data_IF_140411699848
#
_entry.id   IF_140411699848
#
_cell.length_a   1.000
_cell.length_b   1.000
_cell.length_c   1.000
_cell.angle_alpha   90.00
_cell.angle_beta   90.00
_cell.angle_gamma   90.00
#
_symmetry.space_group_name_H-M   'P 1'
#
loop_
_entity.id
_entity.type
_entity.pdbx_description
1 polymer ?
#
# COMPACT_ATOMS: atom_id res chain seq x y z
N UNK A 1 -27.79 -4.10 -14.48
CA UNK A 1 -28.26 -3.44 -12.90
C UNK A 1 -28.69 -2.31 -12.89
N UNK A 2 -29.68 -2.12 -12.98
CA UNK A 2 -30.98 -1.25 -13.25
C UNK A 2 -30.81 -0.42 -11.83
N UNK A 3 -29.92 1.15 -11.67
CA UNK A 3 -30.49 1.39 -10.39
C UNK A 3 -31.79 2.21 -9.97
N UNK A 4 -32.77 1.45 -9.03
CA UNK A 4 -34.13 1.69 -8.55
C UNK A 4 -33.34 2.71 -7.19
N UNK A 5 -33.36 3.89 -7.32
CA UNK A 5 -33.40 5.13 -6.91
C UNK A 5 -34.71 4.83 -5.71
N UNK A 6 -34.57 4.65 -4.34
CA UNK A 6 -35.14 4.67 -3.62
C UNK A 6 -35.49 5.65 -2.72
N UNK A 7 -34.49 6.78 -3.37
CA UNK A 7 -34.05 7.86 -2.13
C UNK A 7 -35.29 8.94 -1.61
N UNK A 8 -36.29 9.12 -2.84
CA UNK A 8 -37.87 9.78 -2.37
C UNK A 8 -39.10 9.08 -1.56
N UNK A 9 -38.32 7.28 -1.78
CA UNK A 9 -39.31 6.50 -0.78
C UNK A 9 -39.27 6.58 0.81
N UNK A 10 -37.70 6.72 0.57
CA UNK A 10 -36.79 6.77 1.79
C UNK A 10 -37.86 7.98 2.69
N UNK A 11 -37.47 9.18 1.88
CA UNK A 11 -37.92 10.82 2.39
C UNK A 11 -39.72 11.12 3.07
N UNK A 12 -40.47 10.10 2.06
CA UNK A 12 -41.52 9.95 2.61
C UNK A 12 -42.18 9.56 3.67
N UNK A 13 -41.34 8.03 4.29
CA UNK A 13 -41.76 7.14 5.32
C UNK A 13 -40.68 7.99 6.60
N UNK A 14 -39.95 8.75 6.39
CA UNK A 14 -38.90 9.34 7.46
C UNK A 14 -40.21 10.73 7.39
N UNK A 15 -40.88 11.41 6.52
CA UNK A 15 -41.72 12.60 7.17
C UNK A 15 -43.20 12.03 7.69
N UNK A 16 -43.79 10.97 7.36
CA UNK A 16 -44.56 9.78 7.74
C UNK A 16 -44.23 9.60 9.20
N UNK A 17 -43.34 8.91 9.97
CA UNK A 17 -42.78 8.26 10.93
C UNK A 17 -42.79 9.65 11.87
N UNK A 18 -41.56 10.49 11.52
CA UNK A 18 -42.28 12.13 12.60
C UNK A 18 -43.08 12.47 12.34
N UNK A 19 -44.13 12.86 11.56
CA UNK A 19 -45.55 12.97 11.42
C UNK A 19 -46.40 12.54 13.06
N UNK A 20 -45.95 10.88 12.62
CA UNK A 20 -46.76 9.68 13.54
C UNK A 20 -46.18 10.18 15.31
N UNK A 21 -44.63 10.05 14.99
CA UNK A 21 -43.68 10.81 16.46
C UNK A 21 -44.92 11.69 17.41
N UNK A 22 -44.80 12.95 16.31
CA UNK A 22 -45.86 14.23 16.97
C UNK A 22 -47.07 14.21 17.06
N UNK A 23 -47.85 13.34 16.86
CA UNK A 23 -49.14 12.90 16.88
C UNK A 23 -49.35 11.67 18.06
N UNK A 24 -48.78 11.89 18.69
CA UNK A 24 -48.96 10.69 20.22
C UNK A 24 -48.65 11.89 21.41
N UNK A 25 -49.43 12.37 21.80
CA UNK A 25 -49.81 13.16 23.21
C UNK A 25 -49.29 12.33 24.20
N UNK A 26 -47.89 12.35 24.95
CA UNK A 26 -47.03 11.58 25.76
C UNK A 26 -45.46 11.37 25.35
N UNK A 27 -44.80 11.64 24.32
CA UNK A 27 -43.64 11.11 23.98
C UNK A 27 -42.85 12.53 24.43
N UNK A 28 -42.91 12.56 25.50
CA UNK A 28 -41.63 13.56 26.43
C UNK A 28 -40.25 13.98 25.06
N UNK A 29 -39.90 14.84 24.45
CA UNK A 29 -39.05 15.33 23.61
C UNK A 29 -38.07 14.33 23.76
N UNK A 30 -37.66 13.51 22.35
CA UNK A 30 -36.53 12.30 22.06
C UNK A 30 -35.92 13.19 22.58
N UNK A 31 -34.86 12.99 23.39
CA UNK A 31 -33.43 13.65 23.58
C UNK A 31 -32.64 12.86 22.06
N UNK A 32 -32.38 14.31 21.92
CA UNK A 32 -31.90 14.18 20.26
C UNK A 32 -30.30 13.86 20.95
N UNK A 33 -30.24 12.47 20.38
CA UNK A 33 -28.84 11.63 20.57
C UNK A 33 -28.17 12.54 20.39
N UNK A 34 -27.26 12.81 21.64
CA UNK A 34 -25.77 13.87 21.57
C UNK A 34 -24.83 13.22 20.49
N UNK A 35 -24.21 13.75 19.55
CA UNK A 35 -23.46 13.11 18.61
C UNK A 35 -22.94 12.79 19.19
N UNK A 36 -22.70 11.21 19.24
CA UNK A 36 -21.55 10.40 20.39
C UNK A 36 -20.11 11.30 19.65
N UNK A 37 -18.86 11.25 20.17
CA UNK A 37 -18.10 12.52 20.38
C UNK A 37 -17.05 12.11 18.36
N UNK A 38 -17.06 12.51 17.89
CA UNK A 38 -16.24 12.25 16.25
C UNK A 38 -14.84 12.09 16.57
N UNK A 39 -14.39 13.02 17.50
CA UNK A 39 -12.97 13.41 17.59
C UNK A 39 -11.50 12.35 17.41
N UNK A 40 -12.11 11.30 17.80
CA UNK A 40 -10.85 10.20 17.35
C UNK A 40 -10.89 8.90 16.33
N UNK A 41 -12.45 8.91 16.09
CA UNK A 41 -12.68 8.14 14.82
C UNK A 41 -12.33 9.59 13.21
N UNK A 42 -12.33 10.90 13.33
CA UNK A 42 -12.02 11.28 12.73
C UNK A 42 -10.35 11.48 12.21
N UNK A 43 -9.66 11.27 13.75
CA UNK A 43 -7.76 11.08 13.44
C UNK A 43 -7.70 9.76 12.79
N UNK A 44 -8.33 8.82 12.93
CA UNK A 44 -7.73 7.68 12.22
C UNK A 44 -7.86 7.82 10.62
N UNK A 45 -9.25 8.24 10.56
CA UNK A 45 -9.76 8.28 9.12
C UNK A 45 -8.95 9.28 8.19
N UNK A 46 -8.62 10.49 9.28
CA UNK A 46 -7.98 11.59 8.43
C UNK A 46 -6.44 11.30 8.18
N UNK A 47 -6.00 10.63 8.65
CA UNK A 47 -4.13 9.89 9.15
C UNK A 47 -4.57 8.76 7.75
N UNK A 48 -5.72 7.61 7.66
CA UNK A 48 -6.01 6.69 6.82
C UNK A 48 -5.84 7.35 5.27
N UNK A 49 -6.89 8.82 4.86
CA UNK A 49 -6.93 9.36 3.82
C UNK A 49 -5.53 9.65 3.24
N UNK A 50 -4.50 10.70 4.45
CA UNK A 50 -3.77 10.91 4.00
C UNK A 50 -2.50 9.99 3.06
N UNK A 51 -2.65 9.08 3.88
CA UNK A 51 -1.78 7.81 3.41
C UNK A 51 -1.70 7.06 1.92
N UNK A 52 -3.74 7.10 1.75
CA UNK A 52 -3.98 6.76 0.90
C UNK A 52 -3.73 7.85 -0.42
N UNK A 53 -3.77 8.94 0.15
CA UNK A 53 -3.52 9.79 -0.96
C UNK A 53 -1.86 9.90 -1.71
N UNK A 54 -1.36 9.95 -0.51
CA UNK A 54 0.27 9.78 -1.07
C UNK A 54 0.82 8.74 -1.64
N UNK A 55 0.21 7.63 -1.04
CA UNK A 55 -0.02 5.66 -2.34
C UNK A 55 -0.52 5.98 -3.39
N UNK A 56 -1.84 6.99 -3.64
CA UNK A 56 -2.37 7.28 -4.81
C UNK A 56 -1.53 7.94 -5.68
N UNK A 57 -1.39 9.01 -5.27
CA UNK A 57 -0.53 10.19 -5.86
C UNK A 57 0.87 9.17 -6.40
N UNK A 58 1.41 8.85 -5.17
CA UNK A 58 2.86 7.58 -5.64
C UNK A 58 2.60 6.80 -6.97
N UNK A 59 1.59 5.87 -6.98
CA UNK A 59 0.78 5.17 -8.13
C UNK A 59 0.95 6.30 -9.56
N UNK A 60 0.34 7.20 -9.32
CA UNK A 60 -0.24 7.46 -10.77
C UNK A 60 1.03 8.19 -11.21
N UNK A 61 2.27 8.50 -10.33
CA UNK A 61 3.57 9.28 -10.70
C UNK A 61 4.43 8.14 -11.71
N UNK A 62 4.23 7.26 -10.58
CA UNK A 62 5.19 5.92 -11.62
C UNK A 62 5.08 5.23 -12.43
N UNK A 63 3.22 5.17 -12.82
CA UNK A 63 2.73 4.75 -13.84
C UNK A 63 3.45 6.06 -14.77
N UNK A 64 3.43 7.06 -14.67
CA UNK A 64 3.51 7.93 -15.85
C UNK A 64 5.04 8.39 -16.54
N UNK A 65 6.16 7.79 -15.11
CA UNK A 65 7.31 7.75 -15.51
C UNK A 65 7.75 6.72 -15.83
N UNK A 66 7.26 5.32 -15.68
CA UNK A 66 7.42 4.61 -16.06
C UNK A 66 8.18 4.10 -17.31
N UNK A 67 7.67 4.65 -18.71
CA UNK A 67 8.40 4.89 -19.82
C UNK A 67 9.68 5.37 -20.18
N UNK A 68 9.11 6.88 -19.51
CA UNK A 68 11.09 7.37 -19.72
C UNK A 68 12.25 7.00 -18.47
N UNK A 69 11.58 6.17 -17.56
CA UNK A 69 12.20 5.75 -16.66
C UNK A 69 12.95 4.12 -17.28
N UNK A 70 12.60 3.79 -17.92
CA UNK A 70 12.92 2.42 -18.62
C UNK A 70 13.92 2.68 -19.79
N UNK A 71 13.57 3.61 -20.30
CA UNK A 71 14.46 3.95 -21.85
C UNK A 71 15.79 4.26 -21.61
N UNK A 72 16.14 3.81 -22.66
CA UNK A 72 17.87 3.70 -23.09
C UNK A 72 18.19 5.03 -23.46
N UNK A 73 17.62 5.31 -23.73
CA UNK A 73 17.73 6.94 -25.56
C UNK A 73 18.79 8.00 -24.02
N UNK A 74 19.78 8.07 -24.36
CA UNK A 74 20.84 9.10 -24.49
C UNK A 74 20.04 10.36 -24.55
N UNK A 75 19.15 11.33 -22.95
CA UNK A 75 19.13 12.80 -23.36
C UNK A 75 19.44 13.39 -23.60
N UNK A 76 19.01 14.44 -24.58
CA UNK A 76 19.44 15.65 -24.79
C UNK A 76 20.02 16.80 -23.54
N UNK A 77 21.24 17.47 -24.25
CA UNK A 77 22.09 18.07 -22.92
C UNK A 77 21.46 19.03 -22.53
N UNK A 78 21.06 19.37 -21.04
CA UNK A 78 20.26 19.99 -19.87
C UNK A 78 20.23 21.29 -20.29
N UNK A 79 20.67 22.00 -21.18
CA UNK A 79 20.18 23.27 -21.86
C UNK A 79 19.00 23.72 -22.45
N UNK A 80 18.49 22.31 -22.97
CA UNK A 80 17.42 22.39 -23.70
C UNK A 80 16.54 21.71 -23.25
N UNK A 81 16.37 21.62 -21.84
CA UNK A 81 15.23 20.89 -20.83
C UNK A 81 14.87 22.04 -19.96
N UNK A 82 13.38 22.37 -20.40
CA UNK A 82 12.70 23.27 -19.71
C UNK A 82 12.55 22.82 -17.96
N UNK A 83 12.93 23.48 -17.36
CA UNK A 83 12.86 23.40 -15.63
C UNK A 83 11.57 23.62 -15.34
N UNK A 84 10.50 22.66 -14.86
CA UNK A 84 9.76 22.61 -14.51
C UNK A 84 9.59 22.77 -12.80
N UNK A 85 9.61 24.09 -12.42
CA UNK A 85 9.82 24.38 -10.72
C UNK A 85 8.39 25.03 -9.94
N UNK A 86 7.91 23.48 -9.90
CA UNK A 86 6.94 22.79 -9.30
C UNK A 86 7.20 22.01 -7.52
N UNK A 87 6.84 22.89 -6.84
CA UNK A 87 6.83 22.57 -5.99
C UNK A 87 6.22 21.10 -4.86
N UNK A 88 5.94 20.22 -6.15
CA UNK A 88 6.33 18.56 -5.75
C UNK A 88 7.14 17.71 -6.66
N UNK A 89 8.25 17.33 -6.15
CA UNK A 89 9.47 17.01 -6.63
C UNK A 89 9.44 15.90 -7.10
N UNK A 90 8.38 14.86 -7.32
CA UNK A 90 8.47 13.78 -7.68
C UNK A 90 7.40 14.21 -9.47
N UNK A 91 6.82 15.04 -9.40
CA UNK A 91 5.67 15.55 -10.43
C UNK A 91 6.73 16.40 -11.29
N UNK A 92 7.83 16.66 -10.99
CA UNK A 92 8.58 17.62 -12.00
C UNK A 92 8.95 16.33 -13.38
N UNK A 93 9.04 15.12 -13.07
CA UNK A 93 9.10 13.84 -14.17
C UNK A 93 7.52 13.40 -14.77
N UNK A 94 6.60 13.89 -14.20
CA UNK A 94 5.49 13.35 -15.19
C UNK A 94 5.26 13.62 -16.32
N UNK A 95 6.24 14.86 -17.01
CA UNK A 95 6.00 15.16 -18.35
C UNK A 95 7.13 15.04 -18.78
N UNK A 96 7.90 14.15 -18.34
CA UNK A 96 9.62 14.05 -19.17
C UNK A 96 9.70 13.08 -20.02
N UNK A 97 10.19 13.11 -21.07
CA UNK A 97 10.15 12.38 -22.53
C UNK A 97 11.51 11.33 -21.94
N UNK A 98 12.48 12.07 -21.55
CA UNK A 98 13.79 11.73 -21.23
C UNK A 98 13.99 11.18 -19.81
N UNK A 99 14.95 10.75 -18.84
CA UNK A 99 15.40 10.66 -17.70
C UNK A 99 16.78 10.29 -18.01
N UNK A 100 17.37 11.51 -16.95
CA UNK A 100 19.09 10.94 -16.87
C UNK A 100 19.26 10.02 -16.12
N UNK A 101 20.64 9.22 -15.70
CA UNK A 101 20.82 8.20 -14.69
C UNK A 101 20.79 8.26 -13.17
N UNK A 102 21.34 10.00 -13.20
CA UNK A 102 20.81 10.55 -12.12
C UNK A 102 19.09 11.01 -11.61
N UNK A 103 18.95 11.49 -12.45
CA UNK A 103 17.17 11.46 -12.04
C UNK A 103 16.42 10.82 -11.66
N UNK A 104 16.85 9.25 -12.19
CA UNK A 104 16.02 7.98 -12.04
C UNK A 104 17.13 7.41 -11.08
N UNK A 105 17.88 7.99 -10.27
CA UNK A 105 18.32 7.69 -9.27
C UNK A 105 17.86 8.02 -8.25
N UNK A 106 17.28 9.66 -8.18
CA UNK A 106 16.91 10.50 -7.28
C UNK A 106 15.33 9.97 -7.57
N UNK A 107 14.66 9.99 -8.10
CA UNK A 107 13.59 9.27 -7.78
C UNK A 107 13.05 7.85 -7.11
N UNK A 108 14.06 6.91 -7.23
CA UNK A 108 14.08 5.63 -6.52
C UNK A 108 14.31 5.87 -5.20
N UNK A 109 15.34 6.50 -4.73
CA UNK A 109 15.38 7.04 -3.41
C UNK A 109 14.11 7.71 -2.51
N UNK A 110 13.63 8.79 -3.46
CA UNK A 110 12.37 9.08 -2.99
C UNK A 110 10.94 8.38 -3.32
N UNK A 111 11.14 7.56 -3.94
CA UNK A 111 10.25 6.47 -4.17
C UNK A 111 10.27 5.74 -2.86
N UNK A 112 11.44 5.33 -2.49
CA UNK A 112 11.82 4.38 -1.60
C UNK A 112 11.23 5.05 -0.25
N UNK A 113 11.85 6.38 0.20
CA UNK A 113 11.44 7.38 1.22
C UNK A 113 10.06 7.46 1.57
N UNK A 114 8.96 7.62 -0.06
CA UNK A 114 7.90 8.04 0.27
C UNK A 114 6.90 6.30 1.18
N UNK A 115 7.36 5.08 0.33
CA UNK A 115 7.37 3.95 0.58
C UNK A 115 7.36 3.44 2.17
N UNK A 116 8.44 3.92 2.60
CA UNK A 116 9.32 3.34 3.93
C UNK A 116 8.16 4.58 4.92
N UNK A 117 8.13 5.90 4.66
CA UNK A 117 6.92 6.24 5.76
C UNK A 117 5.64 6.24 5.72
N UNK A 118 5.20 5.42 4.62
CA UNK A 118 3.41 4.88 4.41
C UNK A 118 3.29 3.59 4.92
N UNK A 119 4.60 2.58 5.15
CA UNK A 119 4.54 1.60 5.85
C UNK A 119 4.80 2.69 7.11
N UNK A 120 5.21 2.69 8.18
CA UNK A 120 5.46 3.29 9.23
C UNK A 120 4.48 3.36 10.06
N UNK A 121 3.72 4.69 9.14
CA UNK A 121 2.48 5.31 9.56
C UNK A 121 1.52 4.28 9.56
N UNK A 122 1.64 3.18 8.44
CA UNK A 122 0.39 1.76 8.43
C UNK A 122 0.64 1.39 10.00
N UNK A 123 2.05 1.04 10.35
CA UNK A 123 2.25 0.47 11.40
C UNK A 123 1.53 1.12 12.29
N UNK A 124 1.67 2.46 12.45
CA UNK A 124 1.22 3.56 13.44
C UNK A 124 -0.37 3.08 13.68
N UNK A 125 -0.59 3.07 12.70
CA UNK A 125 -2.39 3.27 12.59
C UNK A 125 -2.92 1.48 13.13
N UNK A 126 -2.17 0.64 13.07
CA UNK A 126 -2.18 -0.71 13.69
C UNK A 126 -2.40 -0.36 15.26
N UNK A 127 -1.03 0.16 15.54
CA UNK A 127 -0.39 -0.33 16.64
C UNK A 127 -1.94 0.79 17.88
N UNK A 128 -2.54 1.88 16.86
CA UNK A 128 -3.26 2.62 17.66
C UNK A 128 -4.79 2.00 17.12
N UNK A 129 -5.02 1.19 16.63
CA UNK A 129 -6.21 -0.04 16.92
C UNK A 129 -6.35 -1.19 17.72
N UNK A 130 -4.99 -1.57 17.69
CA UNK A 130 -4.62 -2.92 18.97
C UNK A 130 -4.62 -2.24 19.67
N UNK A 131 -4.16 -0.78 20.20
CA UNK A 131 -4.84 -0.27 21.48
C UNK A 131 -6.13 0.04 21.74
N UNK A 132 -6.78 0.02 20.95
CA UNK A 132 -8.31 0.31 20.89
C UNK A 132 -8.84 -0.58 21.91
N UNK A 133 -8.67 -2.14 20.52
CA UNK A 133 -9.74 -3.22 20.85
C UNK A 133 -9.09 -4.09 22.41
N UNK A 134 -7.68 -3.63 22.46
CA UNK A 134 -7.17 -3.59 24.31
C UNK A 134 -7.92 -3.58 25.36
N UNK A 135 -8.68 -2.06 24.93
CA UNK A 135 -9.28 -0.88 26.04
C UNK A 135 -10.91 -1.16 26.08
N UNK A 136 -11.34 -1.95 24.38
CA UNK A 136 -12.79 -2.38 24.69
C UNK A 136 -13.18 -3.28 25.23
N UNK A 137 -12.10 -4.47 24.83
CA UNK A 137 -12.21 -5.83 24.94
C UNK A 137 -12.71 -5.82 27.15
N UNK A 138 -13.64 -6.69 26.80
CA UNK A 138 -14.61 -6.72 28.20
C UNK A 138 -13.32 -7.45 29.35
N UNK A 139 -12.94 -6.75 30.77
CA UNK A 139 -12.16 -7.66 31.47
C UNK A 139 -12.63 -8.71 31.66
N UNK A 140 -12.04 -9.68 31.31
CA UNK A 140 -12.12 -11.37 31.37
C UNK A 140 -12.34 -11.75 33.45
N UNK A 141 -13.56 -11.29 33.60
CA UNK A 141 -13.65 -11.75 34.88
C UNK A 141 -14.24 -13.15 34.83
N UNK A 142 -13.68 -14.08 35.75
CA UNK A 142 -14.02 -15.53 35.08
C UNK A 142 -15.45 -15.61 35.87
N UNK A 143 -16.05 -14.66 36.80
CA UNK A 143 -16.94 -14.45 37.46
C UNK A 143 -18.48 -14.24 36.07
N UNK A 144 -17.93 -13.47 34.91
CA UNK A 144 -18.84 -13.51 33.91
C UNK A 144 -18.37 -14.61 32.61
N UNK A 145 -17.80 -15.26 32.83
CA UNK A 145 -18.05 -16.62 32.10
C UNK A 145 -18.55 -17.73 32.24
N UNK A 146 -18.88 -17.75 33.92
CA UNK A 146 -19.41 -19.18 34.36
C UNK A 146 -21.00 -18.22 34.78
N UNK A 147 -21.72 -16.85 34.37
CA UNK A 147 -22.62 -16.75 34.69
C UNK A 147 -22.78 -14.90 33.65
N UNK A 148 -23.59 -16.06 32.03
CA UNK A 148 -23.34 -14.70 31.41
C UNK A 148 -24.25 -13.71 31.63
N UNK A 149 -25.50 -14.34 32.17
CA UNK A 149 -26.54 -13.46 32.53
C UNK A 149 -26.60 -11.77 33.04
N UNK A 150 -25.33 -12.07 34.22
CA UNK A 150 -24.77 -11.04 35.18
C UNK A 150 -24.22 -10.26 34.38
N UNK A 151 -23.38 -10.65 33.26
CA UNK A 151 -21.80 -9.79 32.65
C UNK A 151 -22.98 -8.53 31.76
N UNK A 152 -22.27 -7.42 32.22
CA UNK A 152 -22.67 -5.76 31.37
C UNK A 152 -22.76 -6.00 30.11
N UNK A 153 -23.89 -5.89 29.62
CA UNK A 153 -24.26 -5.71 28.38
C UNK A 153 -23.41 -4.49 27.52
N UNK A 154 -22.42 -5.09 26.92
CA UNK A 154 -21.61 -3.70 26.52
C UNK A 154 -22.36 -2.99 25.52
N UNK A 155 -22.63 -1.89 25.61
CA UNK A 155 -23.59 -0.64 25.36
C UNK A 155 -23.09 -0.70 24.01
N UNK A 156 -21.97 -0.48 23.60
CA UNK A 156 -21.41 0.03 22.31
C UNK A 156 -21.55 -1.54 21.07
N UNK A 157 -22.75 -1.49 20.72
CA UNK A 157 -23.03 -2.61 19.81
C UNK A 157 -22.64 -2.54 18.33
N UNK A 158 -21.81 -1.21 17.91
CA UNK A 158 -20.95 -0.65 16.89
C UNK A 158 -19.56 -1.44 16.83
N UNK A 159 -19.15 -1.56 18.11
CA UNK A 159 -17.61 -1.49 18.35
C UNK A 159 -17.22 -2.95 17.43
N UNK A 160 -17.67 -3.78 17.18
CA UNK A 160 -17.15 -5.14 16.19
C UNK A 160 -17.30 -4.79 14.59
N UNK A 161 -18.41 -3.89 14.58
CA UNK A 161 -18.35 -3.74 13.12
C UNK A 161 -17.36 -2.34 12.86
N UNK A 162 -17.02 -1.50 13.80
CA UNK A 162 -16.10 -0.58 13.50
C UNK A 162 -14.57 -1.28 13.40
N UNK A 163 -14.28 -2.02 14.40
CA UNK A 163 -13.16 -2.94 14.11
C UNK A 163 -12.75 -3.75 13.33
N UNK A 164 -13.68 -4.26 12.26
CA UNK A 164 -13.72 -4.74 10.96
C UNK A 164 -13.85 -3.98 9.54
N UNK A 165 -14.52 -2.82 10.04
CA UNK A 165 -14.00 -1.44 9.17
C UNK A 165 -12.63 -0.87 9.23
N UNK A 166 -12.21 -0.87 10.46
CA UNK A 166 -10.72 -0.56 10.35
C UNK A 166 -10.03 -1.47 9.78
N UNK A 167 -9.74 -2.11 10.49
CA UNK A 167 -9.01 -3.76 9.57
C UNK A 167 -9.20 -3.84 8.20
N UNK A 168 -10.27 -3.65 7.66
CA UNK A 168 -9.80 -3.55 6.41
C UNK A 168 -9.62 -2.61 5.75
N UNK A 169 -9.44 -1.41 5.96
CA UNK A 169 -8.99 0.12 6.01
C UNK A 169 -6.75 -0.28 5.66
N UNK A 170 -6.67 -0.74 7.07
CA UNK A 170 -5.72 -1.10 7.32
C UNK A 170 -5.05 -2.38 5.86
N UNK A 171 -6.12 -3.58 6.06
CA UNK A 171 -5.80 -4.02 4.93
C UNK A 171 -5.63 -3.79 3.40
N UNK A 172 -6.69 -2.63 3.20
CA UNK A 172 -6.06 -1.82 1.69
C UNK A 172 -5.17 -1.38 1.66
N UNK A 173 -4.44 -0.50 2.81
CA UNK A 173 -3.75 0.49 2.74
C UNK A 173 -2.05 -0.67 2.28
N UNK A 174 -2.18 -1.53 3.20
CA UNK A 174 -1.31 -2.64 3.35
C UNK A 174 -1.22 -3.61 1.26
N UNK A 175 -2.29 -3.64 1.38
CA UNK A 175 -2.19 -4.55 0.21
C UNK A 175 -1.51 -3.47 -1.45
N UNK A 176 -2.53 -1.91 -1.28
CA UNK A 176 -2.00 -0.86 -2.26
C UNK A 176 -0.27 -0.97 -1.85
N UNK A 177 0.31 -0.40 -0.60
CA UNK A 177 1.56 -0.22 -0.99
C UNK A 177 2.22 -1.62 -1.07
N UNK A 178 2.53 -2.82 -1.09
CA UNK A 178 2.84 -3.92 -1.44
C UNK A 178 2.68 -4.10 -2.93
N UNK A 179 1.82 -3.42 -3.50
CA UNK A 179 1.30 -3.71 -4.96
C UNK A 179 2.22 -2.57 -5.54
N UNK A 180 2.38 -1.21 -5.17
CA UNK A 180 3.26 -0.16 -5.36
C UNK A 180 5.12 -0.39 -5.01
N UNK A 181 5.30 -1.38 -4.16
CA UNK A 181 6.84 -1.93 -3.36
C UNK A 181 7.15 -3.15 -4.77
N UNK A 182 5.66 -3.64 -5.06
CA UNK A 182 6.27 -4.91 -6.59
C UNK A 182 6.53 -4.16 -8.11
N UNK A 183 5.53 -2.99 -8.15
CA UNK A 183 6.22 -2.07 -9.39
C UNK A 183 6.99 -1.60 -9.46
N UNK A 184 7.48 -0.69 -7.94
CA UNK A 184 8.74 -0.01 -8.04
C UNK A 184 10.18 -1.51 -7.95
N UNK A 185 10.08 -2.34 -7.82
CA UNK A 185 10.75 -3.67 -8.00
C UNK A 185 10.88 -4.20 -9.42
N UNK A 186 9.98 -4.22 -10.08
CA UNK A 186 9.96 -4.30 -11.69
C UNK A 186 10.55 -3.28 -12.20
N UNK A 187 10.58 -2.25 -11.85
CA UNK A 187 11.21 -1.16 -12.72
C UNK A 187 12.88 -1.26 -12.50
N UNK A 188 12.95 -1.85 -10.86
CA UNK A 188 14.49 -1.94 -10.63
C UNK A 188 15.09 -2.68 -10.85
N UNK A 189 14.90 -4.12 -11.40
CA UNK A 189 14.91 -5.00 -11.58
C UNK A 189 15.16 -4.69 -13.43
N UNK A 190 14.52 -4.52 -13.69
CA UNK A 190 14.43 -4.65 -15.48
C UNK A 190 15.75 -3.19 -15.15
N UNK A 191 16.06 -2.50 -14.42
CA UNK A 191 17.22 -1.49 -14.67
C UNK A 191 18.58 -2.20 -14.37
N UNK A 192 18.67 -2.86 -13.58
CA UNK A 192 19.38 -3.62 -13.12
C UNK A 192 19.88 -4.43 -14.21
N UNK A 193 19.06 -5.54 -14.70
CA UNK A 193 19.50 -6.09 -15.86
C UNK A 193 19.85 -5.99 -17.22
N UNK A 194 19.40 -4.23 -17.46
CA UNK A 194 20.02 -3.35 -18.80
C UNK A 194 21.25 -3.11 -18.13
N UNK A 195 22.16 -2.63 -17.22
CA UNK A 195 23.03 -2.50 -16.67
C UNK A 195 24.16 -3.31 -17.03
N UNK A 196 23.43 -4.76 -16.39
CA UNK A 196 24.27 -5.82 -16.44
C UNK A 196 24.49 -6.62 -17.89
N UNK A 197 23.47 -6.12 -19.03
CA UNK A 197 23.89 -6.41 -20.40
C UNK A 197 24.44 -5.05 -21.14
N UNK A 198 24.54 -4.36 -20.27
CA UNK A 198 25.62 -3.43 -20.94
C UNK A 198 26.97 -3.01 -20.45
N UNK A 199 26.84 -3.65 -19.31
CA UNK A 199 28.54 -3.98 -19.01
C UNK A 199 29.47 -5.56 -19.06
N UNK A 200 27.99 -6.48 -19.86
CA UNK A 200 28.43 -6.80 -21.21
C UNK A 200 28.84 -6.89 -22.16
N UNK A 201 28.14 -5.54 -22.73
CA UNK A 201 27.94 -5.27 -24.06
C UNK A 201 29.44 -4.37 -24.37
N UNK A 202 29.92 -3.76 -23.42
CA UNK A 202 31.21 -3.40 -23.01
C UNK A 202 32.32 -3.83 -23.33
N UNK A 203 32.44 -4.65 -22.33
CA UNK A 203 33.38 -6.10 -22.55
C UNK A 203 33.19 -6.58 -24.27
N UNK A 204 32.13 -6.80 -24.35
CA UNK A 204 32.26 -7.36 -26.06
C UNK A 204 32.23 -6.40 -26.98
N UNK A 205 32.37 -4.96 -26.62
CA UNK A 205 32.55 -4.32 -27.44
C UNK A 205 33.63 -3.68 -27.68
N UNK A 206 34.38 -3.46 -26.89
CA UNK A 206 35.92 -3.02 -26.60
C UNK A 206 36.64 -4.64 -27.78
N UNK A 207 36.13 -5.54 -27.25
CA UNK A 207 36.42 -7.14 -28.22
C UNK A 207 36.16 -7.03 -29.68
N UNK A 208 34.87 -6.28 -30.23
CA UNK A 208 34.26 -5.99 -30.95
C UNK A 208 34.86 -4.70 -32.33
N UNK A 209 34.99 -3.85 -31.17
CA UNK A 209 36.44 -2.80 -31.98
C UNK A 209 37.64 -3.07 -31.99
N UNK A 210 38.52 -4.03 -31.28
CA UNK A 210 39.63 -4.76 -31.41
C UNK A 210 39.13 -5.39 -32.98
N UNK A 211 38.38 -6.42 -32.78
CA UNK A 211 37.82 -6.90 -33.76
C UNK A 211 37.83 -6.22 -35.53
N UNK A 212 37.22 -5.05 -35.35
CA UNK A 212 37.24 -4.54 -36.44
C UNK A 212 38.37 -3.34 -37.04
N UNK A 213 38.76 -2.99 -35.44
CA UNK A 213 40.28 -2.39 -36.24
C UNK A 213 41.65 -3.20 -36.61
N UNK A 214 41.11 -4.52 -35.89
CA UNK A 214 42.13 -5.92 -36.93
C UNK A 214 41.37 -6.20 -38.27
N UNK A 215 40.45 -5.87 -38.32
CA UNK A 215 39.74 -6.11 -39.86
C UNK A 215 40.24 -5.07 -40.84
N UNK A 216 40.47 -4.00 -40.46
CA UNK A 216 40.47 -2.42 -40.99
C UNK A 216 41.98 -2.47 -41.43
N UNK A 217 43.02 -3.29 -40.89
CA UNK A 217 44.45 -3.23 -40.40
C UNK A 217 44.46 -4.35 -42.03
N UNK A 218 43.83 -5.60 -41.77
CA UNK A 218 43.66 -6.69 -42.49
C UNK A 218 43.84 -6.15 -44.35
N UNK A 219 42.83 -5.37 -44.17
CA UNK A 219 42.31 -4.25 -45.65
C UNK A 219 43.65 -3.31 -45.40
N UNK A 220 44.09 -2.31 -45.22
CA UNK A 220 45.37 -1.92 -45.27
C UNK A 220 46.32 -2.26 -45.84
N UNK A 221 46.54 -3.79 -45.20
CA UNK A 221 47.82 -4.46 -45.86
C UNK A 221 47.22 -5.41 -47.30
N UNK A 222 47.50 -4.97 -48.18
CA UNK A 222 47.00 -5.64 -49.50
C UNK A 222 47.98 -6.19 -49.89
N UNK A 223 48.30 -7.68 -49.52
CA UNK A 223 48.35 -8.70 -50.54
C UNK A 223 48.46 -10.28 -49.72
N UNK A 224 47.64 -11.30 -49.87
CA UNK A 224 47.71 -12.58 -49.88
C UNK A 224 48.01 -13.04 -48.20
N UNK A 225 46.74 -13.56 -47.63
CA UNK A 225 45.56 -14.85 -47.45
C UNK A 225 45.12 -15.21 -46.96
N UNK A 226 44.08 -16.24 -47.09
CA UNK A 226 43.45 -16.80 -46.27
C UNK A 226 43.69 -17.72 -45.43
N UNK A 227 43.50 -17.57 -44.40
CA UNK A 227 43.24 -18.79 -43.18
C UNK A 227 42.26 -18.44 -42.22
N UNK A 228 41.17 -19.17 -42.08
CA UNK A 228 40.43 -19.57 -41.09
C UNK A 228 41.33 -19.96 -39.97
N UNK A 229 41.00 -19.29 -38.74
CA UNK A 229 41.46 -20.07 -37.45
C UNK A 229 40.38 -19.90 -36.47
N UNK A 230 40.07 -20.69 -35.46
CA UNK A 230 39.12 -21.11 -34.35
C UNK A 230 39.79 -20.42 -33.21
N UNK A 231 39.03 -19.84 -32.30
CA UNK A 231 39.12 -19.03 -31.57
C UNK A 231 39.74 -20.23 -30.32
N UNK A 232 41.15 -19.92 -30.29
CA UNK A 232 42.02 -20.53 -29.26
C UNK A 232 43.16 -19.75 -29.54
N UNK A 233 43.61 -18.97 -28.00
CA UNK A 233 44.25 -18.23 -27.62
C UNK A 233 45.89 -18.29 -28.56
N UNK A 234 45.54 -17.06 -29.27
CA UNK A 234 47.10 -16.10 -29.54
C UNK A 234 47.75 -15.46 -28.42
N UNK A 235 48.78 -15.86 -28.35
CA UNK A 235 49.50 -14.57 -27.47
C UNK A 235 50.06 -13.22 -28.52
N UNK A 236 49.28 -11.98 -28.71
CA UNK A 236 49.55 -11.18 -29.60
C UNK A 236 50.79 -10.49 -29.65
N UNK A 237 51.81 -11.14 -29.24
CA UNK A 237 53.17 -10.44 -28.92
C UNK A 237 53.88 -11.20 -29.94
N UNK A 238 53.91 -10.59 -31.53
CA UNK A 238 55.47 -10.80 -32.31
C UNK A 238 56.70 -10.47 -31.12
N UNK A 239 57.47 -11.88 -30.95
CA UNK A 239 58.67 -11.13 -30.55
C UNK A 239 59.93 -10.64 -30.82
N UNK A 240 59.40 -9.98 -32.22
CA UNK A 240 60.59 -9.20 -33.05
C UNK A 240 60.33 -7.80 -32.95
N UNK A 241 59.27 -7.09 -32.21
CA UNK A 241 59.49 -5.20 -31.99
C UNK A 241 59.86 -4.46 -30.94
N UNK A 242 60.37 -3.97 -31.13
CA UNK A 242 60.83 -2.45 -29.78
C UNK A 242 59.61 -2.91 -28.84
N UNK A 243 59.83 -2.29 -27.77
CA UNK A 243 58.63 -2.09 -26.81
C UNK A 243 57.86 -1.13 -27.35
N UNK A 244 56.60 -0.84 -27.60
CA UNK A 244 55.37 -0.21 -27.76
C UNK A 244 55.19 1.37 -27.60
N UNK A 245 56.65 1.56 -26.40
CA UNK A 245 57.21 2.54 -25.94
C UNK A 245 57.63 3.04 -26.38
N UNK A 246 58.81 2.69 -27.68
CA UNK A 246 59.75 2.96 -28.19
C UNK A 246 59.37 3.36 -29.64
N UNK A 247 57.99 3.03 -30.51
CA UNK A 247 57.40 3.67 -31.37
C UNK A 247 56.22 4.66 -31.37
N UNK A 248 55.94 4.94 -30.57
CA UNK A 248 54.91 6.16 -29.62
C UNK A 248 55.09 7.30 -29.55
N UNK A 249 54.73 8.40 -30.25
CA UNK A 249 55.62 9.92 -29.48
C UNK A 249 54.91 10.09 -28.17
N UNK A 250 55.68 10.48 -27.95
CA UNK A 250 55.49 11.05 -26.18
C UNK A 250 54.19 11.34 -25.83
N UNK A 251 53.60 12.20 -26.87
CA UNK A 251 52.09 13.02 -26.49
C UNK A 251 51.20 12.08 -27.17
N UNK A 252 51.42 10.84 -27.96
CA UNK A 252 50.69 9.54 -27.50
C UNK A 252 50.38 9.05 -26.71
N UNK A 253 51.77 8.21 -26.39
CA UNK A 253 51.70 7.25 -25.13
C UNK A 253 50.81 8.53 -23.40
N UNK A 254 50.89 10.28 -23.46
CA UNK A 254 50.01 10.44 -22.68
C UNK A 254 48.80 10.55 -22.95
N UNK A 255 48.44 10.57 -23.94
CA UNK A 255 46.80 10.59 -24.70
C UNK A 255 46.60 8.83 -24.53
N UNK A 256 47.52 8.01 -24.55
CA UNK A 256 46.50 6.39 -23.94
C UNK A 256 46.85 6.71 -22.59
N UNK A 257 47.70 6.88 -21.57
CA UNK A 257 47.65 7.00 -20.19
C UNK A 257 46.39 7.51 -20.06
N UNK A 258 46.07 9.07 -20.30
CA UNK A 258 44.84 9.38 -20.22
C UNK A 258 43.67 8.94 -20.32
N UNK A 259 43.56 8.14 -21.90
CA UNK A 259 42.45 7.30 -21.70
C UNK A 259 42.25 5.94 -21.47
N UNK A 260 43.12 5.49 -20.93
CA UNK A 260 43.03 4.30 -19.89
C UNK A 260 42.70 4.70 -18.66
N UNK A 261 43.33 5.75 -18.00
CA UNK A 261 42.74 6.74 -16.46
C UNK A 261 41.18 6.78 -16.37
N UNK A 262 40.74 7.02 -18.08
CA UNK A 262 39.28 6.90 -18.00
C UNK A 262 38.47 5.88 -18.22
N UNK A 263 39.10 5.08 -19.09
CA UNK A 263 38.44 3.85 -19.06
C UNK A 263 38.24 2.97 -17.65
N UNK A 264 39.35 3.18 -16.91
CA UNK A 264 39.19 2.65 -15.71
C UNK A 264 38.14 3.61 -14.63
N UNK A 265 38.67 4.74 -14.45
CA UNK A 265 37.48 5.19 -13.66
C UNK A 265 35.69 4.94 -14.65
N UNK A 266 35.54 4.71 -15.45
CA UNK A 266 34.11 4.47 -16.10
C UNK A 266 33.72 3.17 -15.70
N UNK A 267 34.62 1.91 -16.01
CA UNK A 267 34.94 0.86 -15.08
C UNK A 267 34.17 0.67 -13.98
N UNK A 268 34.55 1.17 -13.22
CA UNK A 268 34.94 1.57 -11.56
C UNK A 268 33.32 2.33 -11.12
N UNK A 269 33.13 2.97 -11.78
CA UNK A 269 31.82 4.08 -11.51
C UNK A 269 30.63 2.97 -11.84
N UNK A 270 31.10 2.18 -13.06
CA UNK A 270 29.83 1.08 -13.45
C UNK A 270 29.66 -0.23 -12.39
N UNK A 271 30.94 -0.61 -11.96
CA UNK A 271 30.88 -1.66 -10.70
C UNK A 271 30.11 -0.55 -9.74
N UNK A 272 30.13 0.00 -9.31
CA UNK A 272 29.71 0.93 -8.15
C UNK A 272 28.33 1.20 -7.87
N UNK A 273 27.99 1.25 -9.49
CA UNK A 273 26.49 1.39 -10.08
C UNK A 273 25.36 0.15 -9.67
N UNK A 274 26.39 -0.88 -10.31
CA UNK A 274 25.91 -2.16 -10.20
C UNK A 274 25.89 -2.87 -9.21
N UNK A 275 26.52 -2.49 -7.95
CA UNK A 275 26.71 -2.51 -6.48
C UNK A 275 25.54 -1.80 -5.64
N UNK A 276 25.14 -0.98 -6.39
CA UNK A 276 24.38 -0.10 -5.86
C UNK A 276 23.02 -0.31 -6.03
N UNK A 277 22.94 -0.82 -7.52
CA UNK A 277 21.47 -1.33 -7.77
C UNK A 277 21.17 -2.53 -7.36
N UNK A 278 22.21 -3.67 -7.06
CA UNK A 278 21.65 -4.78 -6.12
C UNK A 278 21.58 -4.64 -4.74
N UNK A 279 22.38 -3.50 -3.78
CA UNK A 279 22.09 -3.30 -2.10
C UNK A 279 20.47 -2.93 -2.68
N UNK A 280 20.51 -2.10 -3.69
CA UNK A 280 19.16 -1.22 -3.59
C UNK A 280 17.64 -2.83 -4.02
N UNK A 281 17.81 -3.32 -4.73
CA UNK A 281 17.18 -4.50 -5.07
C UNK A 281 16.89 -5.69 -3.79
N UNK A 282 17.80 -5.61 -2.71
CA UNK A 282 17.84 -6.64 -1.47
C UNK A 282 17.06 -5.89 -0.80
N UNK A 283 17.16 -4.23 -0.23
CA UNK A 283 16.42 -3.96 0.14
C UNK A 283 15.01 -3.48 -0.24
N UNK A 284 14.18 -3.97 -1.13
CA UNK A 284 12.80 -3.53 -1.63
C UNK A 284 12.72 -5.25 -1.59
N UNK A 285 13.01 -6.19 -1.94
CA UNK A 285 12.60 -7.68 -1.61
C UNK A 285 12.26 -7.93 -0.60
N UNK A 286 13.59 -7.65 0.72
CA UNK A 286 13.43 -7.45 1.82
C UNK A 286 12.14 -7.04 2.06
N UNK A 287 11.83 -5.97 1.75
CA UNK A 287 10.52 -5.00 2.12
C UNK A 287 9.06 -5.94 1.66
N UNK A 288 9.31 -5.96 0.57
CA UNK A 288 8.44 -7.09 -0.03
C UNK A 288 7.94 -8.12 0.77
N UNK A 289 8.57 -8.85 1.06
CA UNK A 289 8.97 -10.35 1.58
C UNK A 289 8.02 -9.93 2.80
N UNK A 290 8.27 -8.87 3.70
CA UNK A 290 7.97 -8.25 4.78
C UNK A 290 5.82 -7.79 4.82
N UNK A 291 6.18 -7.57 3.95
CA UNK A 291 4.74 -6.62 3.13
C UNK A 291 4.04 -7.66 2.85
N UNK A 292 4.15 -8.77 2.15
CA UNK A 292 3.43 -10.17 1.71
C UNK A 292 2.84 -10.91 2.69
N UNK A 293 3.76 -11.19 3.69
CA UNK A 293 3.90 -11.84 5.08
C UNK A 293 2.83 -10.98 5.71
N UNK A 294 2.85 -9.82 5.77
CA UNK A 294 2.11 -9.59 6.63
C UNK A 294 0.71 -9.45 6.19
N UNK A 295 0.73 -9.35 4.76
CA UNK A 295 -0.41 -9.43 4.56
C UNK A 295 -1.26 -10.60 4.55
N UNK A 296 -0.75 -11.19 4.20
CA UNK A 296 -1.42 -13.10 4.94
C UNK A 296 -1.83 -13.19 5.89
N UNK A 297 -1.13 -12.78 7.10
CA UNK A 297 -1.77 -12.33 8.14
C UNK A 297 -2.33 -12.09 8.44
N UNK A 298 -2.71 -10.17 8.14
CA UNK A 298 -3.99 -9.08 7.95
C UNK A 298 -5.39 -10.10 7.83
N UNK A 299 -4.92 -11.18 6.17
CA UNK A 299 -6.18 -11.49 5.53
C UNK A 299 -6.76 -12.35 6.76
N UNK A 300 -6.08 -13.24 7.07
CA UNK A 300 -6.70 -14.30 8.12
C UNK A 300 -7.47 -13.38 9.36
N UNK A 301 -6.73 -12.77 9.55
CA UNK A 301 -7.27 -11.67 10.98
C UNK A 301 -8.88 -10.95 10.82
N UNK A 302 -8.66 -10.23 9.53
CA UNK A 302 -9.63 -9.43 8.91
C UNK A 302 -10.91 -10.37 8.77
N UNK A 303 -10.81 -11.53 8.13
CA UNK A 303 -11.47 -12.29 7.47
C UNK A 303 -12.62 -12.71 8.77
N UNK A 304 -11.57 -13.36 9.69
CA UNK A 304 -11.93 -13.43 11.65
C UNK A 304 -13.26 -12.59 11.82
N UNK A 305 -12.71 -10.95 11.50
CA UNK A 305 -13.54 -9.77 12.35
C UNK A 305 -14.41 -9.92 11.47
N UNK A 306 -14.42 -10.12 9.83
CA UNK A 306 -15.32 -9.71 9.47
C UNK A 306 -16.59 -10.79 9.67
N UNK A 307 -16.38 -12.07 9.68
CA UNK A 307 -17.11 -12.96 10.63
C UNK A 307 -18.17 -12.48 11.43
N UNK A 308 -17.57 -12.34 12.72
CA UNK A 308 -17.90 -11.78 13.85
C UNK A 308 -18.63 -10.24 13.87
N UNK A 309 -18.07 -9.77 13.05
CA UNK A 309 -18.99 -8.50 12.65
C UNK A 309 -20.18 -8.57 11.93
N UNK A 310 -20.54 -9.57 11.18
CA UNK A 310 -21.70 -10.32 10.42
C UNK A 310 -22.03 -10.97 11.47
N UNK A 311 -21.75 -11.62 12.36
CA UNK A 311 -22.93 -12.54 13.30
C UNK A 311 -23.05 -11.48 14.03
N UNK A 312 -22.37 -10.90 14.85
CA UNK A 312 -22.63 -9.40 15.75
C UNK A 312 -24.14 -9.00 15.48
N UNK A 313 -24.07 -8.28 14.09
CA UNK A 313 -25.17 -7.67 13.26
C UNK A 313 -26.63 -8.88 13.40
N UNK A 314 -26.06 -9.99 12.91
CA UNK A 314 -27.09 -10.55 13.03
C UNK A 314 -27.55 -11.15 13.99
N UNK A 315 -27.43 -11.21 15.74
CA UNK A 315 -27.81 -11.12 16.82
C UNK A 315 -28.45 -10.03 16.93
N UNK A 316 -27.85 -9.04 16.92
CA UNK A 316 -28.50 -7.76 17.20
C UNK A 316 -29.89 -7.82 16.48
N UNK A 317 -29.82 -7.92 15.51
CA UNK A 317 -31.65 -8.37 14.70
C UNK A 317 -32.07 -9.14 15.31
N UNK A 318 -32.01 -10.34 15.66
CA UNK A 318 -32.33 -10.76 16.86
C UNK A 318 -33.21 -10.36 18.13
N UNK A 319 -31.73 -9.75 19.13
CA UNK A 319 -31.82 -8.74 19.73
C UNK A 319 -32.91 -7.82 20.18
N UNK A 320 -32.96 -7.68 18.67
CA UNK A 320 -34.11 -6.08 18.76
C UNK A 320 -35.53 -6.80 18.56
N UNK A 321 -35.56 -8.10 17.71
CA UNK A 321 -36.79 -8.15 18.07
C UNK A 321 -37.37 -8.95 19.38
N UNK A 322 -36.53 -9.60 20.19
CA UNK A 322 -36.78 -9.97 21.50
C UNK A 322 -37.23 -8.82 22.39
N UNK A 323 -36.84 -7.54 22.30
CA UNK A 323 -36.77 -6.27 22.26
C UNK A 323 -38.58 -5.80 22.73
N UNK A 324 -38.57 -6.16 21.19
CA UNK A 324 -39.92 -5.42 20.94
C UNK A 324 -41.30 -6.63 21.76
N UNK A 325 -41.21 -7.93 21.76
CA UNK A 325 -41.78 -9.06 21.65
C UNK A 325 -41.73 -8.66 23.58
N UNK A 326 -40.53 -8.32 24.66
CA UNK A 326 -40.74 -8.02 25.91
C UNK A 326 -41.57 -7.10 25.75
N UNK A 327 -41.50 -5.91 25.10
CA UNK A 327 -42.18 -4.56 25.18
C UNK A 327 -43.62 -5.12 25.10
N UNK A 328 -44.09 -5.73 24.54
CA UNK A 328 -45.49 -6.33 24.07
C UNK A 328 -46.09 -6.78 25.23
N UNK A 329 -45.10 -8.38 25.42
CA UNK A 329 -45.57 -9.01 26.72
C UNK A 329 -45.64 -7.87 28.56
N UNK A 330 -45.18 -7.24 28.24
CA UNK A 330 -44.51 -6.03 29.38
C UNK A 330 -46.43 -5.93 29.55
N UNK A 331 -46.94 -5.20 28.52
CA UNK A 331 -48.10 -5.02 28.36
C UNK A 331 -49.46 -5.57 28.47
N UNK A 332 -49.14 -7.08 28.35
CA UNK A 332 -49.76 -8.12 28.82
C UNK A 332 -50.29 -8.50 29.97
N UNK A 333 -48.93 -8.76 30.35
CA UNK A 333 -48.37 -9.14 31.82
C UNK A 333 -49.45 -7.90 32.79
N UNK A 334 -49.16 -6.30 32.70
CA UNK A 334 -49.78 -5.32 32.89
C UNK A 334 -51.27 -5.29 33.30
N UNK A 335 -51.67 -5.95 32.26
CA UNK A 335 -52.93 -5.87 32.33
C UNK A 335 -54.07 -6.97 33.17
N UNK A 336 -53.09 -8.08 33.04
CA UNK A 336 -53.24 -9.05 33.21
C UNK A 336 -53.10 -8.86 34.91
N UNK A 337 -52.09 -8.33 35.46
CA UNK A 337 -51.86 -7.95 37.23
C UNK A 337 -53.41 -7.23 37.28
N UNK A 338 -53.65 -6.64 36.54
CA UNK A 338 -54.92 -5.28 36.72
C UNK A 338 -55.80 -6.04 36.76
N UNK A 339 -56.40 -6.85 36.19
CA UNK A 339 -57.74 -7.95 35.67
C UNK A 339 -57.72 -8.94 37.32
N UNK A 340 -56.59 -8.77 37.78
CA UNK A 340 -56.39 -9.91 39.24
C UNK A 340 -56.59 -9.46 39.79
N UNK A 341 -55.87 -7.95 39.83
CA UNK A 341 -56.53 -6.91 41.07
C UNK A 341 -57.95 -6.62 41.68
N UNK A 342 -58.53 -6.25 40.28
CA UNK A 342 -59.53 -5.98 40.77
C UNK A 342 -60.67 -7.76 40.86
N UNK A 343 -60.82 -8.90 40.05
CA UNK A 343 -61.24 -9.56 40.33
C UNK A 343 -61.22 -10.26 42.04
N UNK A 344 -59.80 -10.14 42.14
CA UNK A 344 -59.76 -10.20 44.06
C UNK A 344 -60.36 -9.11 44.96
N UNK A 345 -60.12 -8.07 44.05
CA UNK A 345 -61.24 -7.29 45.35
C UNK A 345 -62.58 -7.23 44.92
N UNK A 346 -62.96 -7.86 43.48
CA UNK A 346 -64.48 -8.17 43.76
C UNK A 346 -64.89 -9.61 44.53
N UNK A 347 -63.72 -10.54 44.50
CA UNK A 347 -63.94 -11.56 45.40
C UNK A 347 -64.26 -11.43 47.02
N UNK A 348 -62.85 -10.62 47.48
CA UNK A 348 -62.90 -9.99 48.65
C UNK A 348 -64.81 -8.92 49.18
N UNK A 349 -64.97 -8.51 48.44
CA UNK A 349 -66.19 -7.80 48.63
C UNK A 349 -67.58 -8.90 48.77
N UNK A 350 -67.50 -9.36 47.71
CA UNK A 350 -68.85 -11.04 47.45
C UNK A 350 -68.48 -11.46 49.14
N UNK A 351 -67.25 -11.95 49.56
CA UNK A 351 -67.17 -12.96 51.15
C UNK A 351 -67.55 -11.98 52.22
N UNK A 352 -67.25 -10.98 51.95
CA UNK A 352 -67.74 -9.86 53.02
C UNK A 352 -69.09 -9.55 52.99
N UNK A 353 -70.05 -9.48 51.70
CA UNK A 353 -71.71 -9.27 51.66
C UNK A 353 -72.27 -10.54 51.78
N UNK A 354 -71.64 -11.85 51.58
CA UNK A 354 -72.07 -12.77 52.03
C UNK A 354 -71.94 -13.69 53.68
N UNK A 355 -71.04 -13.15 54.31
CA UNK A 355 -70.48 -13.16 55.63
C UNK A 355 -71.40 -12.29 56.42
#
# INVERSE_FOLDING_TARGET
MVYIDQTGDFRSLIAEGSKKAAATPGAGPSKSRKPLAPKQDDRFLKEAYQIYGHLSELQRTLKAIRKPYLSTDVPPPLSRRARNDGGDELKRYEGSKYLSERERDEIDVRTKMILRRCRERVGDLEAEEKARQAKTAPPASALFQLLPSLAPVAVDTSEPLLTAHRSSIIWTLTNLLAKLSATQADMQEERAKRREERSRTLGGGATREIASLQVGADLAKGKNAVRTVAPAALPIIPTDEAPIEQQLSAAQLQQFESENSTLLNEMESQLNSVLAAEKSLLEISAMQTELVRHLVQQTEITDRLYDEAVGSVAEMGKANQQLKKAKERSGEARLFLLVFLFGASFALLFLNWYA
#
